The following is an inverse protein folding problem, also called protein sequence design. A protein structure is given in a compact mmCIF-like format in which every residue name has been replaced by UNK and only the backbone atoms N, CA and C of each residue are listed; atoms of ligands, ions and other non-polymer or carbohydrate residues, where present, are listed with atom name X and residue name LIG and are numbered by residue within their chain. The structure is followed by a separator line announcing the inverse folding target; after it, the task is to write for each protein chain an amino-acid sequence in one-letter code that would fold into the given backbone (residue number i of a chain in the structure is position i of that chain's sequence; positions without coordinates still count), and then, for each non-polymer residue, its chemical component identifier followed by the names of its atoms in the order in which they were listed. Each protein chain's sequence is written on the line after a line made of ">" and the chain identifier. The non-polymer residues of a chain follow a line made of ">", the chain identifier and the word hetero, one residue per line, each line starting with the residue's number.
data_IF_919508273742
#
_entry.id   IF_919508273742
#
_cell.length_a   1.000
_cell.length_b   1.000
_cell.length_c   1.000
_cell.angle_alpha   90.00
_cell.angle_beta   90.00
_cell.angle_gamma   90.00
#
_symmetry.space_group_name_H-M   'P 1'
#
loop_
_entity.id
_entity.type
_entity.pdbx_description
1 polymer ?
#
# COMPACT_ATOMS: atom_id res chain seq x y z
N UNK A 1 19.44 20.06 53.31
CA UNK A 1 20.33 20.17 52.24
C UNK A 1 19.37 19.65 50.80
N UNK A 2 19.54 20.60 49.70
CA UNK A 2 19.56 20.49 48.21
C UNK A 2 20.82 20.14 48.07
N UNK A 3 20.89 18.64 47.60
CA UNK A 3 21.99 18.15 46.43
C UNK A 3 21.71 18.91 45.04
N UNK A 4 22.55 19.25 44.76
CA UNK A 4 22.33 20.23 43.22
C UNK A 4 22.37 18.37 42.45
N UNK A 5 21.35 17.96 41.64
CA UNK A 5 21.54 17.19 40.60
C UNK A 5 22.26 17.20 39.31
N UNK A 6 22.95 15.80 39.91
CA UNK A 6 24.27 15.80 38.59
C UNK A 6 24.20 16.10 37.32
N UNK A 7 25.07 17.08 36.55
CA UNK A 7 24.63 17.60 35.13
C UNK A 7 24.53 15.92 34.24
N UNK A 8 23.42 16.38 33.51
CA UNK A 8 22.77 15.19 32.30
C UNK A 8 23.52 15.67 31.51
N UNK A 9 24.57 14.72 30.90
CA UNK A 9 25.64 15.36 29.42
C UNK A 9 24.60 14.81 28.41
N UNK A 10 23.79 15.57 27.73
CA UNK A 10 23.11 15.51 26.39
C UNK A 10 24.29 15.94 25.43
N UNK A 11 24.41 14.25 24.77
CA UNK A 11 25.32 14.24 23.50
C UNK A 11 24.29 14.83 22.24
N UNK A 12 24.33 15.88 21.26
CA UNK A 12 23.91 16.61 20.46
C UNK A 12 24.58 16.44 19.13
N UNK A 13 23.75 15.82 18.57
CA UNK A 13 24.56 15.50 16.89
C UNK A 13 23.57 16.62 16.27
N UNK A 14 24.77 17.41 15.82
CA UNK A 14 24.28 18.50 14.88
C UNK A 14 24.43 18.54 13.38
N UNK A 15 25.36 17.65 12.99
CA UNK A 15 25.33 16.65 11.74
C UNK A 15 24.31 16.59 10.89
N UNK A 16 24.03 17.39 9.77
CA UNK A 16 23.22 16.62 8.68
C UNK A 16 23.95 15.66 7.58
N UNK A 17 23.46 14.95 7.33
CA UNK A 17 23.89 13.88 6.35
C UNK A 17 24.09 14.42 5.76
N UNK A 18 25.21 14.47 4.23
CA UNK A 18 25.84 15.79 3.33
C UNK A 18 25.88 16.56 3.29
N UNK A 19 25.97 17.60 2.04
CA UNK A 19 25.48 19.06 2.59
C UNK A 19 24.77 19.67 3.53
N UNK A 20 24.83 20.74 3.83
CA UNK A 20 23.69 21.76 4.73
C UNK A 20 22.50 22.02 3.64
N UNK A 21 21.58 21.43 4.49
CA UNK A 21 20.05 22.39 3.55
C UNK A 21 19.92 23.57 3.52
N UNK A 22 19.73 24.63 2.96
CA UNK A 22 19.37 25.71 2.74
C UNK A 22 18.13 26.35 3.39
N UNK A 23 17.32 25.15 3.44
CA UNK A 23 15.62 25.10 3.46
C UNK A 23 15.34 24.69 4.94
N UNK A 24 14.59 25.61 5.69
CA UNK A 24 14.11 24.67 7.03
C UNK A 24 13.29 23.58 7.06
N UNK A 25 13.17 22.78 6.39
CA UNK A 25 12.43 21.71 6.16
C UNK A 25 13.19 20.28 5.86
N UNK A 26 12.17 19.25 5.31
CA UNK A 26 13.33 17.91 5.20
C UNK A 26 13.84 17.97 4.10
N UNK A 27 12.87 18.78 2.95
CA UNK A 27 13.29 18.51 1.79
C UNK A 27 15.06 19.30 1.53
N UNK A 28 15.74 18.85 0.82
CA UNK A 28 16.39 19.57 0.08
C UNK A 28 16.56 19.73 -1.08
N UNK A 29 16.42 21.01 -1.53
CA UNK A 29 16.25 21.75 -2.80
C UNK A 29 17.46 21.11 -3.42
N UNK A 30 18.71 21.60 -3.22
CA UNK A 30 20.12 21.13 -3.72
C UNK A 30 20.59 19.77 -4.06
N UNK A 31 19.75 18.87 -3.38
CA UNK A 31 19.79 17.13 -3.87
C UNK A 31 19.57 16.91 -5.30
N UNK A 32 19.94 16.22 -6.21
CA UNK A 32 19.61 15.96 -7.20
C UNK A 32 18.48 15.18 -7.20
N UNK A 33 16.83 14.98 -8.13
CA UNK A 33 16.08 13.77 -8.03
C UNK A 33 16.54 12.60 -8.53
N UNK A 34 16.39 11.23 -8.16
CA UNK A 34 16.28 10.39 -8.49
C UNK A 34 15.97 9.91 -9.95
N UNK A 35 16.27 9.41 -11.02
CA UNK A 35 15.78 8.68 -12.15
C UNK A 35 15.84 7.63 -12.31
N UNK A 36 14.35 6.52 -12.33
CA UNK A 36 13.96 5.76 -12.92
C UNK A 36 14.04 5.10 -14.61
N UNK A 37 14.47 3.88 -14.27
CA UNK A 37 14.17 3.34 -15.79
C UNK A 37 13.86 2.26 -16.18
N UNK A 38 12.27 1.43 -16.68
CA UNK A 38 12.19 0.44 -16.82
C UNK A 38 13.12 -0.95 -17.34
N UNK A 39 13.19 -1.90 -16.80
CA UNK A 39 13.45 -3.04 -16.90
C UNK A 39 13.62 -4.12 -18.52
N UNK A 40 12.22 -3.21 -19.69
CA UNK A 40 12.35 -3.98 -20.12
C UNK A 40 13.00 -3.97 -21.38
N UNK A 41 12.83 -5.15 -22.14
CA UNK A 41 13.88 -5.24 -23.42
C UNK A 41 13.81 -3.93 -24.34
N UNK A 42 12.78 -2.91 -24.67
CA UNK A 42 12.48 -1.73 -25.14
C UNK A 42 12.61 -0.70 -24.10
N UNK A 43 13.57 -0.25 -23.42
CA UNK A 43 12.89 0.20 -22.28
C UNK A 43 12.14 1.60 -22.40
N UNK A 44 11.44 1.89 -21.48
CA UNK A 44 10.05 3.26 -21.47
C UNK A 44 11.73 4.24 -21.17
N UNK A 45 11.11 5.58 -22.01
CA UNK A 45 11.81 6.92 -21.77
C UNK A 45 12.08 7.17 -19.72
N UNK A 46 13.45 7.81 -19.39
CA UNK A 46 13.24 7.72 -18.10
C UNK A 46 12.18 8.04 -17.34
N UNK A 47 11.57 8.02 -16.06
CA UNK A 47 10.38 8.53 -15.00
C UNK A 47 9.25 8.08 -15.97
N UNK A 48 9.09 6.82 -16.85
CA UNK A 48 8.08 6.49 -17.32
C UNK A 48 8.10 4.84 -17.20
N UNK A 49 7.24 3.68 -16.41
CA UNK A 49 6.88 2.66 -16.82
C UNK A 49 6.06 2.57 -17.86
N UNK A 50 6.03 1.67 -18.96
CA UNK A 50 4.66 1.36 -20.03
C UNK A 50 4.53 -0.27 -19.82
N UNK A 51 3.98 -0.93 -20.65
CA UNK A 51 3.08 -2.22 -20.81
C UNK A 51 4.85 -2.82 -20.92
N UNK A 52 5.66 -2.11 -21.93
CA UNK A 52 6.78 -2.93 -22.37
C UNK A 52 7.77 -3.38 -21.15
N UNK A 53 8.06 -2.97 -20.31
CA UNK A 53 8.84 -2.88 -18.80
C UNK A 53 7.85 -4.06 -17.51
N UNK A 54 6.81 -4.57 -17.84
CA UNK A 54 6.42 -5.76 -17.37
C UNK A 54 6.49 -6.83 -17.13
N UNK A 55 6.62 -6.87 -16.13
CA UNK A 55 7.34 -8.15 -15.35
C UNK A 55 9.01 -8.11 -15.33
N UNK A 56 9.50 -6.97 -15.12
CA UNK A 56 10.73 -6.79 -15.27
C UNK A 56 10.79 -6.01 -13.82
N UNK A 57 11.96 -5.82 -13.07
CA UNK A 57 12.69 -4.74 -12.24
C UNK A 57 13.00 -3.67 -12.78
N UNK A 58 12.77 -2.33 -12.40
CA UNK A 58 13.21 -1.33 -12.95
C UNK A 58 14.86 -0.74 -12.18
N UNK A 59 15.42 0.23 -12.72
CA UNK A 59 17.01 0.67 -12.37
C UNK A 59 16.63 1.94 -11.60
N UNK A 60 16.51 2.44 -10.25
CA UNK A 60 16.98 3.66 -10.57
C UNK A 60 18.28 4.31 -10.42
N UNK A 61 18.11 5.25 -10.29
CA UNK A 61 19.79 5.80 -10.00
C UNK A 61 19.68 7.18 -9.52
N UNK A 62 20.71 7.64 -8.33
CA UNK A 62 20.79 8.88 -7.67
C UNK A 62 22.33 9.30 -7.67
N UNK A 63 22.13 10.51 -7.84
CA UNK A 63 23.24 11.33 -7.59
C UNK A 63 23.62 11.65 -6.27
N UNK A 64 24.93 10.89 -6.10
CA UNK A 64 25.69 10.70 -4.82
C UNK A 64 25.85 12.18 -4.33
N UNK A 65 25.65 12.97 -3.42
CA UNK A 65 25.77 14.29 -2.99
C UNK A 65 27.31 14.55 -2.77
N UNK A 66 27.57 15.74 -2.06
CA UNK A 66 29.43 15.72 -1.47
C UNK A 66 28.67 15.73 0.14
N UNK A 67 29.47 15.55 0.73
CA UNK A 67 29.55 15.68 2.28
C UNK A 67 28.59 14.51 3.03
N UNK A 68 28.66 13.02 2.57
CA UNK A 68 28.49 12.24 2.68
C UNK A 68 29.62 11.44 3.27
N UNK A 69 29.59 10.31 4.55
CA UNK A 69 30.49 10.21 5.27
C UNK A 69 30.41 8.44 5.20
N UNK A 70 30.86 7.63 5.81
CA UNK A 70 30.98 6.35 5.90
C UNK A 70 29.67 6.28 6.97
N UNK A 71 28.87 5.19 6.84
CA UNK A 71 28.49 5.06 7.97
C UNK A 71 26.68 5.76 7.76
N UNK A 72 26.77 6.82 6.54
CA UNK A 72 25.56 7.32 6.23
C UNK A 72 24.83 6.20 5.06
N UNK A 73 23.34 6.41 5.22
CA UNK A 73 22.78 5.66 4.17
C UNK A 73 21.36 6.73 3.00
N UNK A 74 21.80 6.07 2.29
CA UNK A 74 20.60 6.55 1.21
C UNK A 74 19.32 5.53 1.25
N UNK A 75 18.09 5.60 1.37
CA UNK A 75 17.03 5.09 0.89
C UNK A 75 16.54 5.70 0.07
N UNK A 76 16.33 4.66 -1.29
CA UNK A 76 15.14 4.92 -2.27
C UNK A 76 13.96 4.80 -1.51
N UNK A 77 12.99 6.01 -2.03
CA UNK A 77 11.10 5.61 -1.91
C UNK A 77 10.42 6.09 -3.22
N UNK A 78 9.79 4.82 -2.88
CA UNK A 78 8.64 4.90 -4.26
C UNK A 78 7.11 4.93 -3.85
N UNK A 79 6.65 5.77 -4.02
CA UNK A 79 5.22 5.90 -3.50
C UNK A 79 5.00 5.54 -1.86
N UNK A 80 6.09 6.23 -0.96
CA UNK A 80 6.16 5.96 0.62
C UNK A 80 6.43 4.48 0.88
N UNK A 81 7.09 4.28 0.29
CA UNK A 81 7.34 2.80 0.04
C UNK A 81 9.22 2.62 0.58
N UNK A 82 9.92 2.12 1.30
CA UNK A 82 11.29 2.37 0.80
C UNK A 82 11.45 1.03 0.10
N UNK A 83 12.18 0.95 -1.02
CA UNK A 83 12.38 0.25 -2.16
C UNK A 83 13.98 -0.27 -2.10
N UNK A 84 14.61 0.43 -1.79
CA UNK A 84 16.14 -0.26 -1.56
C UNK A 84 16.82 0.84 -0.74
N UNK A 85 18.02 1.02 0.41
CA UNK A 85 19.23 1.01 0.69
C UNK A 85 20.28 0.97 0.45
N UNK A 86 21.12 1.88 0.47
CA UNK A 86 22.74 1.53 -0.08
C UNK A 86 23.52 2.69 0.99
N UNK A 87 24.28 1.74 1.56
CA UNK A 87 25.20 2.24 3.23
C UNK A 87 26.29 2.79 2.13
N UNK A 88 26.31 4.36 2.39
CA UNK A 88 27.62 4.70 1.91
C UNK A 88 28.85 4.38 2.92
N UNK A 89 30.22 3.99 1.78
CA UNK A 89 31.34 3.67 2.19
C UNK A 89 32.09 4.47 2.87
N UNK A 90 31.40 6.00 2.00
CA UNK A 90 33.14 6.96 2.37
C UNK A 90 34.47 7.30 1.14
N UNK A 91 34.01 5.79 0.21
CA UNK A 91 35.28 5.86 -0.65
C UNK A 91 34.78 6.57 -1.81
N UNK A 92 33.50 6.02 -2.01
CA UNK A 92 32.31 7.08 -3.56
C UNK A 92 33.20 8.48 -3.89
N UNK A 93 33.84 8.45 -4.98
CA UNK A 93 33.65 9.70 -5.84
C UNK A 93 32.49 10.86 -5.81
N UNK A 94 32.10 11.70 -5.66
CA UNK A 94 31.15 12.89 -5.78
C UNK A 94 30.81 12.66 -7.40
N UNK A 95 29.66 12.88 -7.04
CA UNK A 95 28.97 12.51 -8.52
C UNK A 95 28.76 10.75 -9.30
N UNK A 96 29.39 9.89 -7.68
CA UNK A 96 28.77 8.69 -8.44
C UNK A 96 27.23 8.41 -8.66
N UNK A 97 26.93 7.55 -9.42
CA UNK A 97 25.27 7.44 -9.64
C UNK A 97 25.32 6.28 -8.43
N UNK A 98 24.78 6.39 -7.49
CA UNK A 98 24.03 4.72 -6.76
C UNK A 98 23.31 4.40 -7.42
N UNK A 99 23.09 3.30 -7.47
CA UNK A 99 22.23 2.15 -8.62
C UNK A 99 21.13 1.92 -6.88
N UNK A 100 20.02 1.52 -7.93
CA UNK A 100 18.94 0.69 -7.01
C UNK A 100 18.25 0.19 -7.89
N UNK A 101 17.47 -1.08 -7.10
CA UNK A 101 16.49 -2.09 -7.89
C UNK A 101 15.40 -1.90 -6.93
N UNK A 102 14.10 -1.61 -8.12
CA UNK A 102 13.15 -1.35 -7.84
C UNK A 102 12.31 -2.37 -8.36
N UNK A 103 12.07 -3.83 -7.22
CA UNK A 103 11.17 -4.86 -7.74
C UNK A 103 9.95 -5.14 -8.24
N UNK A 104 9.69 -5.88 -9.63
CA UNK A 104 8.65 -5.69 -10.18
C UNK A 104 7.21 -5.93 -9.16
N UNK A 105 7.53 -6.41 -8.15
CA UNK A 105 6.45 -6.77 -7.43
C UNK A 105 5.79 -5.57 -6.68
N UNK A 106 6.82 -4.19 -6.28
CA UNK A 106 6.72 -3.22 -5.73
C UNK A 106 5.74 -2.25 -7.00
N UNK A 107 6.53 -2.18 -8.18
CA UNK A 107 5.49 -1.90 -8.89
C UNK A 107 4.58 -1.94 -9.60
N UNK A 108 3.84 -3.37 -9.18
CA UNK A 108 3.04 -4.02 -10.00
C UNK A 108 1.77 -3.68 -8.39
N UNK A 109 2.28 -3.67 -7.36
CA UNK A 109 1.28 -3.60 -6.03
C UNK A 109 0.82 -1.83 -5.92
N UNK A 110 1.60 -0.93 -6.42
CA UNK A 110 1.73 0.19 -6.10
C UNK A 110 0.51 0.90 -7.38
N UNK A 111 0.82 0.10 -9.06
CA UNK A 111 0.07 0.23 -10.15
C UNK A 111 0.46 1.30 -10.89
N UNK A 112 -0.55 1.59 -11.85
CA UNK A 112 -0.47 2.64 -12.76
C UNK A 112 -0.62 4.05 -12.36
N UNK A 113 -0.16 5.11 -12.38
CA UNK A 113 -0.48 6.51 -12.03
C UNK A 113 0.77 7.26 -12.21
N UNK A 114 0.64 8.31 -11.95
CA UNK A 114 2.12 9.85 -10.97
C UNK A 114 2.63 9.14 -9.95
N UNK A 115 3.52 8.88 -9.62
CA UNK A 115 4.19 7.50 -8.29
C UNK A 115 5.75 8.80 -7.68
N UNK A 116 5.48 9.14 -6.66
CA UNK A 116 6.52 10.21 -6.16
C UNK A 116 7.43 8.66 -5.84
N UNK A 117 9.02 9.55 -6.95
CA UNK A 117 10.15 8.90 -6.50
C UNK A 117 10.96 10.15 -5.50
N UNK A 118 12.01 9.74 -4.68
CA UNK A 118 12.90 10.62 -4.43
C UNK A 118 13.30 9.75 -3.10
N UNK A 119 14.91 10.07 -2.84
CA UNK A 119 15.73 9.42 -2.04
C UNK A 119 15.86 10.32 -0.83
N UNK A 120 15.95 9.33 0.55
CA UNK A 120 15.96 9.89 1.98
C UNK A 120 17.66 10.03 2.26
N UNK A 121 18.16 10.64 2.87
CA UNK A 121 19.66 10.33 3.49
C UNK A 121 19.87 10.46 4.56
N UNK A 122 20.47 9.72 5.35
CA UNK A 122 20.26 9.81 6.57
C UNK A 122 21.46 9.05 7.41
N UNK A 123 21.61 9.51 8.58
CA UNK A 123 22.86 9.09 9.42
C UNK A 123 21.73 8.57 10.36
N UNK A 124 22.45 8.22 12.06
CA UNK A 124 21.81 7.67 12.75
C UNK A 124 20.74 8.18 13.84
N UNK A 125 21.10 9.77 13.31
CA UNK A 125 20.09 10.84 14.23
C UNK A 125 19.23 11.59 13.14
N UNK A 126 19.74 11.95 12.08
CA UNK A 126 19.41 13.32 11.28
C UNK A 126 19.01 12.77 10.18
N UNK A 127 18.01 13.23 9.23
CA UNK A 127 17.79 12.61 7.83
C UNK A 127 17.34 14.17 7.17
N UNK A 128 18.03 13.83 5.93
CA UNK A 128 16.93 14.74 4.53
C UNK A 128 16.50 13.78 3.42
N UNK A 129 15.57 14.71 2.49
CA UNK A 129 15.05 13.85 1.13
C UNK A 129 15.31 15.04 0.29
N UNK A 130 15.56 14.17 -1.15
CA UNK A 130 15.52 15.06 -2.62
C UNK A 130 14.45 15.57 -2.58
N UNK A 131 14.53 16.18 -3.20
CA UNK A 131 13.34 16.57 -4.40
C UNK A 131 12.68 15.57 -5.11
N UNK A 132 11.17 15.15 -5.15
CA UNK A 132 10.65 14.47 -5.63
C UNK A 132 11.17 14.00 -7.22
N UNK A 133 10.78 13.23 -7.90
CA UNK A 133 10.50 13.04 -9.16
C UNK A 133 9.38 12.17 -9.53
N UNK A 134 8.55 12.58 -10.36
CA UNK A 134 7.00 11.78 -10.60
C UNK A 134 7.50 10.60 -11.75
N UNK A 135 6.77 9.81 -11.23
CA UNK A 135 7.12 8.95 -12.78
C UNK A 135 5.86 8.61 -12.98
N UNK A 136 5.70 8.43 -14.14
CA UNK A 136 4.32 8.27 -14.58
C UNK A 136 4.84 6.67 -15.40
N UNK A 137 3.21 6.07 -14.48
CA UNK A 137 3.36 4.37 -14.64
C UNK A 137 2.24 4.10 -15.21
N UNK A 138 2.34 3.31 -16.40
CA UNK A 138 1.14 2.89 -17.30
C UNK A 138 1.62 1.16 -17.97
N UNK A 139 1.59 0.45 -16.87
CA UNK A 139 1.92 -0.80 -16.63
C UNK A 139 0.64 -1.85 -17.20
N UNK A 140 -0.44 -1.25 -16.76
CA UNK A 140 -1.81 -1.42 -17.22
C UNK A 140 -2.56 -0.99 -18.06
N UNK A 141 -2.97 -1.85 -18.83
CA UNK A 141 -3.60 -0.92 -20.30
C UNK A 141 -5.03 -1.21 -20.00
N UNK A 142 -6.15 -1.96 -19.05
CA UNK A 142 -7.09 -1.99 -19.08
C UNK A 142 -7.34 -0.88 -17.87
N UNK A 143 -7.92 0.56 -18.11
CA UNK A 143 -8.39 1.52 -17.47
C UNK A 143 -10.02 1.03 -16.78
N UNK A 144 -10.13 2.11 -16.28
CA UNK A 144 -11.70 2.06 -15.54
C UNK A 144 -12.30 0.86 -15.26
N UNK A 145 -11.65 -0.38 -14.65
CA UNK A 145 -12.48 -0.93 -14.58
C UNK A 145 -13.42 -0.96 -12.86
N UNK A 146 -14.88 -1.35 -13.45
CA UNK A 146 -15.36 -1.23 -12.14
C UNK A 146 -15.58 -1.46 -11.03
N UNK A 147 -16.03 -1.18 -10.19
CA UNK A 147 -15.02 -1.54 -8.40
C UNK A 147 -15.89 -2.43 -8.48
N UNK A 148 -15.43 -3.04 -7.39
CA UNK A 148 -15.37 -4.26 -7.03
C UNK A 148 -16.95 -4.02 -5.83
N UNK A 149 -17.93 -5.05 -5.24
CA UNK A 149 -18.81 -4.51 -4.60
C UNK A 149 -18.87 -5.29 -3.19
N UNK A 150 -19.28 -4.70 -2.29
CA UNK A 150 -19.41 -5.80 -0.82
C UNK A 150 -20.76 -6.16 -1.08
N UNK A 151 -21.79 -7.28 -1.12
CA UNK A 151 -22.53 -7.61 -1.27
C UNK A 151 -23.24 -8.61 0.18
N UNK A 152 -24.19 -8.32 0.24
CA UNK A 152 -24.98 -8.61 1.61
C UNK A 152 -24.90 -7.68 3.05
N UNK A 153 -24.05 -6.45 2.91
CA UNK A 153 -23.71 -5.50 3.75
C UNK A 153 -24.42 -4.25 3.89
N UNK A 154 -24.62 -3.94 5.12
CA UNK A 154 -25.02 -2.62 5.50
C UNK A 154 -25.12 -1.31 4.41
N UNK A 155 -25.53 -0.84 3.69
CA UNK A 155 -24.77 0.57 2.98
C UNK A 155 -24.34 1.30 4.41
N UNK A 156 -23.38 2.70 3.69
CA UNK A 156 -23.23 3.04 4.78
C UNK A 156 -23.52 4.39 3.84
N UNK A 157 -23.88 5.87 4.28
CA UNK A 157 -23.89 6.74 3.24
C UNK A 157 -23.32 8.49 4.68
N UNK A 158 -22.51 8.86 3.52
CA UNK A 158 -21.84 10.44 3.96
C UNK A 158 -20.84 10.02 4.92
N UNK A 159 -20.06 8.63 5.03
CA UNK A 159 -19.01 8.63 5.86
C UNK A 159 -17.61 8.51 5.19
N UNK A 160 -16.69 9.45 5.09
CA UNK A 160 -15.42 9.68 3.90
C UNK A 160 -14.70 8.13 3.82
N UNK A 161 -14.36 7.13 4.74
CA UNK A 161 -13.67 6.56 4.99
C UNK A 161 -14.21 4.92 4.86
N UNK A 162 -15.32 4.66 4.50
CA UNK A 162 -16.12 3.49 3.83
C UNK A 162 -17.37 3.81 3.59
N UNK A 163 -18.08 2.79 2.80
CA UNK A 163 -19.28 2.49 2.20
C UNK A 163 -20.49 1.74 2.30
N UNK A 164 -19.85 0.49 3.20
CA UNK A 164 -20.12 -0.60 3.47
C UNK A 164 -20.09 -0.87 4.91
N UNK A 165 -21.21 -2.10 5.99
CA UNK A 165 -20.51 -2.05 7.16
C UNK A 165 -21.10 -3.50 7.31
N UNK A 166 -19.90 -4.05 7.83
CA UNK A 166 -19.63 -5.58 8.06
C UNK A 166 -19.72 -5.48 9.47
N UNK A 167 -20.72 -6.46 9.95
CA UNK A 167 -21.06 -6.44 11.48
C UNK A 167 -21.59 -8.18 11.84
N UNK A 168 -21.63 -8.64 13.03
CA UNK A 168 -21.63 -10.09 13.49
C UNK A 168 -22.99 -10.66 12.73
N UNK A 169 -23.93 -10.32 12.15
CA UNK A 169 -25.21 -10.55 11.42
C UNK A 169 -24.78 -11.14 10.35
N UNK A 170 -23.76 -10.91 9.49
CA UNK A 170 -23.09 -11.38 8.15
C UNK A 170 -22.27 -12.51 8.45
N UNK A 171 -21.80 -13.52 9.58
CA UNK A 171 -20.90 -14.38 9.98
C UNK A 171 -19.88 -13.83 9.19
N UNK A 172 -19.00 -13.32 9.30
CA UNK A 172 -18.09 -12.67 8.00
C UNK A 172 -16.53 -13.89 8.35
N UNK A 173 -16.79 -14.57 9.08
CA UNK A 173 -15.92 -15.64 9.57
C UNK A 173 -16.17 -16.68 8.56
N UNK A 174 -16.96 -16.53 7.79
CA UNK A 174 -17.51 -17.80 6.60
C UNK A 174 -16.83 -17.34 5.22
N UNK A 175 -16.54 -16.19 5.32
CA UNK A 175 -16.20 -15.58 3.90
C UNK A 175 -16.72 -13.92 3.86
N UNK A 176 -16.32 -13.27 3.41
CA UNK A 176 -16.73 -11.80 3.07
C UNK A 176 -17.34 -11.59 1.43
N UNK A 177 -18.27 -11.95 1.11
CA UNK A 177 -18.61 -12.11 -0.09
C UNK A 177 -18.45 -10.78 -1.19
N UNK A 178 -17.62 -10.75 -1.98
CA UNK A 178 -17.43 -9.55 -2.90
C UNK A 178 -18.20 -9.84 -4.05
N UNK A 179 -19.01 -8.89 -4.68
CA UNK A 179 -18.67 -8.94 -6.07
C UNK A 179 -17.82 -8.20 -7.05
N UNK A 180 -17.09 -8.63 -7.72
CA UNK A 180 -16.91 -8.61 -9.38
C UNK A 180 -18.13 -8.26 -10.26
N UNK A 181 -18.35 -7.18 -10.82
CA UNK A 181 -19.15 -7.20 -11.97
C UNK A 181 -18.45 -5.89 -12.99
N UNK A 182 -18.07 -6.44 -14.16
CA UNK A 182 -17.89 -5.25 -14.88
C UNK A 182 -18.17 -6.30 -16.38
N UNK A 183 -19.81 -5.93 -16.77
CA UNK A 183 -20.05 -6.17 -18.31
C UNK A 183 -19.12 -6.48 -19.59
N UNK A 184 -18.91 -4.80 -19.12
CA UNK A 184 -18.50 -4.13 -20.80
C UNK A 184 -17.18 -4.58 -20.88
N UNK A 185 -16.32 -5.23 -19.83
CA UNK A 185 -14.40 -5.19 -20.02
C UNK A 185 -14.09 -6.90 -19.37
N UNK A 186 -15.00 -7.78 -18.56
CA UNK A 186 -14.57 -8.59 -18.33
C UNK A 186 -15.03 -9.69 -19.66
N UNK A 187 -14.25 -11.15 -19.82
CA UNK A 187 -14.37 -11.81 -20.81
C UNK A 187 -14.19 -13.02 -20.63
N UNK A 188 -14.81 -14.42 -21.36
CA UNK A 188 -14.31 -15.25 -20.92
C UNK A 188 -12.79 -15.79 -20.86
N UNK A 189 -12.88 -16.77 -19.62
CA UNK A 189 -11.40 -17.05 -19.68
C UNK A 189 -10.39 -15.95 -19.29
N UNK A 190 -10.84 -14.74 -18.99
CA UNK A 190 -10.47 -13.66 -17.93
C UNK A 190 -10.02 -14.15 -16.60
N UNK A 191 -8.75 -14.10 -16.24
CA UNK A 191 -8.35 -14.57 -14.83
C UNK A 191 -9.02 -13.17 -13.52
N UNK A 192 -9.18 -13.73 -12.75
CA UNK A 192 -9.37 -12.18 -11.45
C UNK A 192 -9.17 -12.88 -10.22
N UNK A 193 -8.18 -11.63 -9.67
CA UNK A 193 -8.16 -12.12 -8.18
C UNK A 193 -8.38 -10.70 -7.49
N UNK A 194 -9.26 -10.90 -6.44
CA UNK A 194 -9.43 -9.98 -5.67
C UNK A 194 -8.41 -9.96 -4.19
N UNK A 195 -8.59 -8.81 -4.26
CA UNK A 195 -7.17 -8.16 -3.01
C UNK A 195 -7.94 -7.22 -1.52
N UNK A 196 -7.77 -7.85 -0.46
CA UNK A 196 -8.08 -7.10 0.79
C UNK A 196 -6.62 -6.48 1.37
N UNK A 197 -7.23 -5.38 1.77
CA UNK A 197 -5.95 -4.76 2.40
C UNK A 197 -6.75 -3.75 3.75
N UNK A 198 -5.74 -4.56 4.66
CA UNK A 198 -6.53 -3.77 5.97
C UNK A 198 -6.03 -2.22 6.45
N UNK A 199 -6.89 -1.82 7.41
CA UNK A 199 -6.44 -0.29 7.90
C UNK A 199 -7.31 -0.56 8.92
N UNK A 200 -6.42 0.17 10.12
CA UNK A 200 -6.86 0.76 11.86
C UNK A 200 -7.67 1.72 11.62
N UNK A 201 -9.17 1.64 12.26
CA UNK A 201 -10.29 2.10 12.41
C UNK A 201 -9.75 3.60 12.85
N UNK A 202 -9.89 4.97 11.76
CA UNK A 202 -9.20 5.97 12.55
C UNK A 202 -10.19 6.42 13.42
N UNK A 203 -9.65 7.47 14.28
CA UNK A 203 -10.98 8.42 14.93
C UNK A 203 -11.79 9.12 14.56
N UNK A 204 -12.80 9.69 15.10
CA UNK A 204 -13.61 10.22 14.98
C UNK A 204 -13.06 11.70 13.86
N UNK A 205 -13.70 11.80 12.45
CA UNK A 205 -13.16 13.21 11.58
C UNK A 205 -11.32 12.94 11.17
N UNK A 206 -10.77 11.92 11.69
CA UNK A 206 -9.66 12.12 10.91
C UNK A 206 -9.59 10.70 9.46
N UNK A 207 -8.75 11.15 8.25
CA UNK A 207 -8.62 9.90 7.14
C UNK A 207 -8.13 8.89 7.93
N UNK A 208 -8.34 7.84 7.13
CA UNK A 208 -7.57 6.70 7.04
C UNK A 208 -6.19 7.04 6.84
N UNK A 209 -5.36 5.89 7.48
CA UNK A 209 -3.63 5.87 8.21
C UNK A 209 -3.44 5.06 6.88
N UNK A 210 -2.24 4.56 7.34
CA UNK A 210 -1.75 3.50 5.94
C UNK A 210 -2.11 2.22 6.25
N UNK A 211 -2.26 1.16 5.10
CA UNK A 211 -2.50 0.02 6.02
C UNK A 211 -1.89 -0.50 6.71
N UNK A 212 -2.35 -2.00 7.52
CA UNK A 212 -1.92 -2.21 8.19
C UNK A 212 -1.59 -3.96 7.98
N UNK A 213 -0.50 -4.34 8.14
CA UNK A 213 -0.05 -5.99 7.55
C UNK A 213 -0.17 -6.00 6.29
N UNK A 214 0.20 -7.18 5.99
CA UNK A 214 -0.16 -7.72 4.44
C UNK A 214 -1.50 -8.14 4.28
N UNK A 215 -1.81 -7.52 2.65
CA UNK A 215 -2.51 -7.23 1.81
C UNK A 215 -2.90 -9.21 1.23
N UNK A 216 -4.31 -9.52 1.87
CA UNK A 216 -4.88 -10.81 1.64
C UNK A 216 -5.31 -10.80 -0.34
N UNK A 217 -5.07 -11.77 -0.55
CA UNK A 217 -5.72 -12.31 -1.72
C UNK A 217 -6.60 -13.24 -1.84
N UNK A 218 -7.27 -13.56 -2.69
CA UNK A 218 -8.79 -14.46 -3.08
C UNK A 218 -7.35 -15.58 -4.13
N UNK A 219 -8.23 -16.46 -3.78
CA UNK A 219 -7.65 -17.83 -4.94
C UNK A 219 -7.75 -17.03 -6.34
N UNK A 220 -6.94 -17.20 -7.54
CA UNK A 220 -7.51 -16.95 -9.09
C UNK A 220 -8.84 -17.71 -9.80
N UNK A 221 -9.56 -16.87 -10.15
CA UNK A 221 -10.78 -17.04 -10.80
C UNK A 221 -10.60 -16.84 -12.38
N UNK A 222 -10.89 -17.88 -12.93
CA UNK A 222 -10.88 -18.37 -14.43
C UNK A 222 -12.86 -17.38 -14.76
N UNK A 223 -13.04 -16.31 -15.15
CA UNK A 223 -14.05 -15.60 -15.82
C UNK A 223 -14.67 -16.39 -16.91
N UNK A 224 -15.80 -17.37 -16.56
CA UNK A 224 -16.60 -18.02 -17.89
C UNK A 224 -18.22 -17.03 -18.72
N UNK A 225 -18.86 -17.83 -19.07
CA UNK A 225 -20.06 -16.78 -19.80
C UNK A 225 -21.19 -16.38 -18.60
N UNK A 226 -20.83 -17.20 -17.70
CA UNK A 226 -22.40 -16.53 -16.36
C UNK A 226 -21.85 -15.56 -15.54
N UNK A 227 -20.45 -15.58 -15.59
CA UNK A 227 -19.81 -14.56 -14.73
C UNK A 227 -19.93 -13.25 -15.09
N UNK A 228 -19.63 -13.37 -16.89
CA UNK A 228 -19.77 -12.02 -17.68
C UNK A 228 -20.68 -11.33 -17.59
N UNK A 229 -22.06 -11.90 -17.31
CA UNK A 229 -23.56 -11.58 -17.24
C UNK A 229 -24.12 -11.52 -16.07
N UNK A 230 -23.35 -12.11 -14.93
CA UNK A 230 -24.02 -12.08 -13.72
C UNK A 230 -23.06 -11.52 -12.56
N UNK A 231 -21.67 -11.31 -13.12
CA UNK A 231 -20.53 -10.83 -12.20
C UNK A 231 -20.33 -12.29 -11.71
N UNK A 232 -18.56 -12.18 -10.67
CA UNK A 232 -17.90 -13.22 -9.85
C UNK A 232 -18.36 -12.78 -8.87
N UNK A 233 -18.80 -13.95 -7.75
CA UNK A 233 -18.98 -14.04 -6.39
C UNK A 233 -17.55 -14.61 -6.11
N UNK A 234 -16.94 -13.66 -5.04
CA UNK A 234 -15.87 -14.04 -4.67
C UNK A 234 -16.15 -14.40 -3.02
N UNK A 235 -15.71 -15.41 -2.33
CA UNK A 235 -15.49 -15.08 -0.93
C UNK A 235 -13.94 -15.14 -0.41
N UNK A 236 -13.87 -13.66 0.23
CA UNK A 236 -12.53 -13.48 0.74
C UNK A 236 -12.42 -14.16 2.30
N UNK A 237 -11.50 -15.04 2.35
CA UNK A 237 -11.31 -15.10 3.84
C UNK A 237 -10.40 -14.36 4.51
N UNK A 238 -10.96 -13.57 5.55
CA UNK A 238 -10.37 -12.95 6.70
C UNK A 238 -10.96 -13.11 7.94
N UNK A 239 -10.32 -14.36 8.29
CA UNK A 239 -10.74 -14.87 9.64
C UNK A 239 -9.26 -14.39 10.56
N UNK A 240 -8.14 -14.01 9.83
CA UNK A 240 -7.56 -14.39 10.28
C UNK A 240 -7.30 -12.53 10.66
N UNK A 241 -7.80 -11.31 10.57
CA UNK A 241 -7.96 -10.15 10.99
C UNK A 241 -9.14 -10.25 11.81
N UNK A 242 -10.32 -11.06 11.90
CA UNK A 242 -11.35 -11.37 12.58
C UNK A 242 -10.55 -11.75 14.26
N UNK A 243 -9.99 -12.58 14.05
CA UNK A 243 -9.02 -13.22 15.55
C UNK A 243 -8.13 -12.95 15.92
N UNK A 244 -7.27 -11.73 15.80
CA UNK A 244 -6.58 -10.84 15.87
C UNK A 244 -7.43 -9.67 16.70
N UNK A 245 -8.86 -9.38 17.65
CA UNK A 245 -9.12 -9.02 18.34
C UNK A 245 -8.30 -8.66 19.32
N UNK A 246 -7.75 -9.53 19.93
CA UNK A 246 -7.43 -9.02 21.24
C UNK A 246 -7.07 -7.75 22.04
N UNK A 247 -6.60 -6.85 20.73
CA UNK A 247 -6.16 -5.85 21.22
C UNK A 247 -7.05 -4.42 20.40
N UNK A 248 -7.70 -4.45 19.57
CA UNK A 248 -8.15 -3.45 19.06
C UNK A 248 -9.50 -3.03 18.85
N UNK A 249 -10.49 -3.27 20.00
CA UNK A 249 -11.73 -3.01 19.84
C UNK A 249 -12.74 -3.43 19.07
N UNK A 250 -12.60 -4.94 18.40
CA UNK A 250 -13.13 -5.04 16.98
C UNK A 250 -13.79 -4.77 15.62
N UNK A 251 -13.25 -3.51 15.79
CA UNK A 251 -13.46 -2.50 14.71
C UNK A 251 -12.21 -2.42 13.59
N UNK A 252 -12.48 -1.97 12.73
CA UNK A 252 -11.35 -1.64 11.37
C UNK A 252 -12.27 -1.52 10.07
N UNK A 253 -11.38 -1.59 9.15
CA UNK A 253 -11.30 -1.10 7.52
C UNK A 253 -10.98 -1.91 7.00
N UNK A 254 -11.75 -2.47 5.67
CA UNK A 254 -11.06 -3.27 4.77
C UNK A 254 -11.12 -2.78 3.25
N UNK A 255 -10.10 -2.47 2.74
CA UNK A 255 -10.10 -2.01 1.32
C UNK A 255 -10.01 -3.35 0.71
N UNK A 256 -11.09 -3.15 -0.59
CA UNK A 256 -11.28 -4.00 -1.63
C UNK A 256 -10.97 -3.62 -2.86
N UNK A 257 -10.34 -4.32 -3.61
CA UNK A 257 -9.63 -4.10 -5.19
C UNK A 257 -9.46 -5.33 -6.02
N UNK A 258 -9.32 -5.42 -7.11
CA UNK A 258 -9.61 -6.71 -8.22
C UNK A 258 -8.67 -6.23 -9.13
N UNK A 259 -7.95 -7.32 -9.82
CA UNK A 259 -6.98 -7.46 -10.77
C UNK A 259 -7.55 -8.59 -11.52
N UNK A 260 -7.84 -8.02 -13.01
CA UNK A 260 -8.27 -8.48 -14.20
C UNK A 260 -6.29 -9.08 -15.30
N UNK A 261 -6.21 -9.74 -15.33
CA UNK A 261 -5.48 -10.75 -16.52
C UNK A 261 -6.17 -11.32 -17.87
N UNK A 262 -6.33 -10.69 -19.16
CA UNK A 262 -6.57 -11.50 -19.71
C UNK A 262 -5.70 -12.23 -20.69
N UNK A 263 -5.23 -13.76 -20.59
CA UNK A 263 -4.49 -14.52 -21.33
C UNK A 263 -4.34 -14.43 -22.86
N UNK A 264 -5.30 -13.82 -23.50
CA UNK A 264 -5.52 -13.90 -25.07
C UNK A 264 -4.92 -12.86 -25.55
N UNK A 265 -4.26 -11.66 -24.97
CA UNK A 265 -3.65 -10.41 -25.39
C UNK A 265 -2.94 -10.17 -24.31
N UNK A 266 -2.48 -10.88 -22.91
CA UNK A 266 -1.62 -10.45 -21.97
C UNK A 266 -2.17 -8.76 -21.49
N UNK A 267 -3.20 -8.75 -21.63
CA UNK A 267 -4.27 -7.00 -20.96
C UNK A 267 -4.25 -7.49 -19.52
N UNK A 268 -3.52 -6.49 -18.53
CA UNK A 268 -3.76 -6.03 -17.28
C UNK A 268 -4.82 -5.48 -16.68
N UNK A 269 -5.62 -5.34 -15.90
CA UNK A 269 -6.32 -4.38 -15.32
C UNK A 269 -6.03 -4.12 -13.65
N UNK A 270 -6.64 -3.20 -12.93
CA UNK A 270 -6.28 -3.04 -11.26
C UNK A 270 -8.05 -2.46 -11.40
N UNK A 271 -8.99 -1.99 -10.63
CA UNK A 271 -9.72 -1.47 -9.92
C UNK A 271 -9.83 -0.48 -8.89
N UNK A 272 -10.44 0.23 -8.76
CA UNK A 272 -9.99 1.54 -7.70
C UNK A 272 -10.31 0.93 -6.18
N UNK A 273 -9.73 1.14 -5.32
CA UNK A 273 -9.96 0.48 -3.67
C UNK A 273 -11.71 0.91 -2.80
N UNK A 274 -12.57 0.09 -2.93
CA UNK A 274 -13.65 0.32 -1.75
C UNK A 274 -13.49 -0.30 -0.88
N UNK A 275 -13.99 0.70 0.37
CA UNK A 275 -14.05 -0.14 1.48
C UNK A 275 -15.09 0.22 2.05
N UNK A 276 -15.04 -1.18 3.48
CA UNK A 276 -16.18 -1.19 4.07
C UNK A 276 -15.33 -1.32 5.48
N UNK A 277 -16.10 -0.66 6.77
CA UNK A 277 -15.93 -0.42 8.09
C UNK A 277 -16.10 -2.02 8.65
N UNK A 278 -15.68 -2.86 9.38
CA UNK A 278 -16.47 -3.66 10.23
C UNK A 278 -16.55 -3.23 11.41
N UNK A 279 -17.63 -3.72 12.75
CA UNK A 279 -17.63 -3.69 13.66
C UNK A 279 -18.64 -4.88 14.95
N UNK A 280 -17.78 -5.59 14.55
CA UNK A 280 -18.23 -6.71 15.64
C UNK A 280 -18.26 -6.46 16.73
N UNK A 281 -18.92 -5.70 17.21
CA UNK A 281 -19.73 -5.38 18.44
C UNK A 281 -20.77 -5.80 18.55
N UNK A 282 -21.39 -6.54 19.41
CA UNK A 282 -22.55 -6.80 19.37
C UNK A 282 -23.57 -5.68 20.35
N UNK A 283 -24.62 -4.87 20.26
CA UNK A 283 -24.71 -3.50 21.12
C UNK A 283 -25.44 -4.42 22.13
N UNK A 284 -24.75 -3.81 23.45
CA UNK A 284 -25.33 -4.07 24.71
C UNK A 284 -24.18 -5.12 25.11
N UNK A 285 -22.97 -5.72 24.73
CA UNK A 285 -22.01 -6.66 25.41
C UNK A 285 -20.33 -6.02 25.03
N UNK A 286 -19.75 -6.11 26.81
CA UNK A 286 -18.28 -5.90 26.81
C UNK A 286 -17.92 -7.03 27.71
N UNK A 287 -17.37 -8.08 27.07
CA UNK A 287 -16.61 -7.45 25.84
C UNK A 287 -17.37 -8.50 24.35
N UNK A 288 -16.94 -8.01 22.99
CA UNK A 288 -17.34 -8.46 21.80
C UNK A 288 -17.41 -9.85 21.60
N UNK A 289 -18.73 -10.20 21.29
CA UNK A 289 -19.55 -11.78 21.44
C UNK A 289 -19.42 -12.16 19.74
N UNK A 290 -18.89 -11.49 18.89
CA UNK A 290 -19.06 -11.86 17.61
C UNK A 290 -17.67 -13.03 17.40
N UNK A 291 -17.61 -14.25 17.91
CA UNK A 291 -16.38 -14.88 17.86
C UNK A 291 -16.90 -16.13 16.71
N UNK A 292 -16.01 -16.72 16.04
CA UNK A 292 -16.14 -17.72 15.01
C UNK A 292 -16.80 -19.08 16.38
N UNK A 293 -17.93 -19.63 16.04
CA UNK A 293 -18.47 -20.75 16.85
C UNK A 293 -19.19 -20.77 17.72
N UNK A 294 -19.32 -19.30 17.71
CA UNK A 294 -20.32 -19.10 18.80
C UNK A 294 -22.21 -19.09 18.16
N UNK A 295 -22.41 -20.10 18.92
CA UNK A 295 -23.79 -20.55 17.96
C UNK A 295 -24.70 -19.52 18.89
N UNK A 296 -25.83 -18.34 18.27
CA UNK A 296 -26.82 -18.05 18.49
C UNK A 296 -27.59 -18.81 19.57
N UNK A 297 -27.34 -18.31 21.23
CA UNK A 297 -28.57 -18.64 22.23
C UNK A 297 -29.81 -17.61 21.17
N UNK A 298 -30.74 -18.21 20.79
CA UNK A 298 -31.79 -17.71 20.74
C UNK A 298 -32.24 -17.37 21.54
N UNK A 299 -32.11 -15.90 22.31
CA UNK A 299 -32.97 -15.60 23.01
C UNK A 299 -34.28 -15.51 22.92
N UNK A 300 -35.39 -16.52 23.50
CA UNK A 300 -36.86 -15.71 23.29
C UNK A 300 -37.25 -14.47 23.68
N UNK A 301 -37.52 -13.64 23.18
CA UNK A 301 -38.74 -12.88 23.45
C UNK A 301 -40.00 -13.25 23.78
#
# INVERSE_FOLDING_TARGET
>A
PIYPAAPVMVDVDLREPGTTNPGEGPVDPALAKPQLIGGGPLPSPPNRLSEKDRGFDATATFLLPEGLESGDFIDLVYKDIVVGTYPVTGTEAVGFLVPFTVDWDDIDTVGNGTIMLYCVIRDAVNYKHSPHEDVIVEIFNLAGLADAAFIRFRPVTGNPNYNALINCTHVPWTGVPIKVLDPLVLKVNDRVIVEATRYAFPPVGMPIGAPVGTPVESAEFTIDSTHVILGLDVPLNLNAWFEDFTGTNGRGIVGIRWKLFRPSTGDRGISDEVRAGWDLFSTGSTPPTCVPGATRRSGTL
#
